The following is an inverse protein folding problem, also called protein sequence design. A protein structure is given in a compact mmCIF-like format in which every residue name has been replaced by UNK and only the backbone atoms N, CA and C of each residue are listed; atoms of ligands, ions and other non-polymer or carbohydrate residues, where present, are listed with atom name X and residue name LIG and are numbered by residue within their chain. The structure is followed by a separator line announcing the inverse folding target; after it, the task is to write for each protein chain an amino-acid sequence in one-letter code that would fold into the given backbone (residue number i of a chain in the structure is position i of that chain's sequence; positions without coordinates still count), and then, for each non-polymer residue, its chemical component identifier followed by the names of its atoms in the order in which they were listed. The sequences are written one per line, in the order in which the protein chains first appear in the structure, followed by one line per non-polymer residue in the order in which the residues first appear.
data_IF_187562774721
#
_entry.id   IF_187562774721
#
_cell.length_a   1.000
_cell.length_b   1.000
_cell.length_c   1.000
_cell.angle_alpha   90.00
_cell.angle_beta   90.00
_cell.angle_gamma   90.00
#
_symmetry.space_group_name_H-M   'P 1'
#
loop_
_entity.id
_entity.type
_entity.pdbx_description
1 polymer ?
#
# COMPACT_ATOMS: atom_id res chain seq x y z
N UNK A 1 10.39 16.32 2.32
CA UNK A 1 9.15 16.88 2.69
C UNK A 1 9.50 16.79 4.63
N UNK A 2 9.34 15.87 5.22
CA UNK A 2 9.72 15.78 6.23
C UNK A 2 11.55 15.87 6.69
N UNK A 3 12.28 16.14 5.61
CA UNK A 3 13.82 15.96 6.43
C UNK A 3 14.06 17.42 6.92
N UNK A 4 13.73 18.33 6.79
CA UNK A 4 14.00 19.79 7.63
C UNK A 4 13.36 19.63 9.27
N UNK A 5 12.28 18.45 9.36
CA UNK A 5 11.80 18.43 10.73
C UNK A 5 12.56 17.26 11.37
N UNK A 6 13.43 16.22 10.53
CA UNK A 6 13.82 14.89 11.02
C UNK A 6 15.59 15.18 11.11
N UNK A 7 15.99 15.86 10.34
CA UNK A 7 17.15 16.32 10.17
C UNK A 7 17.38 17.92 11.35
N UNK A 8 18.58 18.05 11.66
CA UNK A 8 19.03 19.04 12.31
C UNK A 8 20.17 20.12 11.42
N UNK A 9 19.63 20.64 10.36
CA UNK A 9 21.07 20.89 9.09
C UNK A 9 22.44 21.33 10.13
N UNK A 10 22.35 22.34 11.08
CA UNK A 10 23.33 23.03 11.74
C UNK A 10 24.09 21.95 12.36
N UNK A 11 23.53 20.97 13.23
CA UNK A 11 24.32 19.97 14.04
C UNK A 11 24.68 19.07 13.41
N UNK A 12 23.88 18.14 12.58
CA UNK A 12 23.82 17.23 11.68
C UNK A 12 23.46 16.58 12.26
N UNK A 13 22.51 16.53 13.30
CA UNK A 13 21.75 15.52 14.17
C UNK A 13 20.81 15.27 13.70
N UNK A 14 20.27 13.54 14.07
CA UNK A 14 18.76 13.46 13.54
C UNK A 14 18.09 13.43 14.79
N UNK A 15 17.03 14.07 14.47
CA UNK A 15 15.67 14.04 15.50
C UNK A 15 14.66 12.99 15.76
N UNK A 16 14.60 12.68 16.57
CA UNK A 16 13.47 11.68 16.90
C UNK A 16 12.06 12.79 17.33
N UNK A 17 11.05 12.82 16.17
CA UNK A 17 9.80 13.66 16.87
C UNK A 17 8.26 12.36 16.82
N UNK A 18 7.50 12.98 17.43
CA UNK A 18 6.78 12.01 17.85
C UNK A 18 5.54 12.90 17.01
N UNK A 19 5.07 11.51 16.54
CA UNK A 19 4.51 11.74 15.54
C UNK A 19 2.66 12.07 15.76
N UNK A 20 2.34 11.05 16.87
CA UNK A 20 1.04 10.62 17.41
C UNK A 20 1.17 10.19 18.78
N UNK A 21 0.58 10.63 19.84
CA UNK A 21 0.67 10.85 20.90
C UNK A 21 -0.57 10.39 21.82
N UNK A 22 -1.19 9.36 21.71
CA UNK A 22 -3.12 9.25 21.76
C UNK A 22 -2.56 7.88 23.20
N UNK A 23 -3.71 7.96 23.78
CA UNK A 23 -3.58 7.06 24.72
C UNK A 23 -3.53 5.81 24.64
N UNK A 24 -3.78 5.36 23.71
CA UNK A 24 -3.81 3.78 23.43
C UNK A 24 -2.55 3.11 22.14
N UNK A 25 -2.08 4.69 21.42
CA UNK A 25 -1.06 4.54 20.41
C UNK A 25 0.22 5.64 20.60
N UNK A 26 1.25 5.45 20.55
CA UNK A 26 2.14 6.30 20.25
C UNK A 26 3.55 5.81 18.90
N UNK A 27 3.63 6.65 18.58
CA UNK A 27 3.96 6.80 17.43
C UNK A 27 5.25 7.65 17.11
N UNK A 28 6.63 7.02 17.16
CA UNK A 28 7.95 8.02 16.85
C UNK A 28 8.18 7.76 15.78
N UNK A 29 8.74 9.05 14.80
CA UNK A 29 9.78 9.04 13.07
C UNK A 29 11.20 9.46 13.64
N UNK A 30 11.79 8.67 12.69
CA UNK A 30 13.27 9.49 12.87
C UNK A 30 13.80 8.67 11.52
N UNK A 31 14.53 9.52 11.01
CA UNK A 31 15.51 9.31 9.57
C UNK A 31 16.12 8.18 9.91
N UNK A 32 15.95 7.23 8.57
CA UNK A 32 16.91 6.17 8.32
C UNK A 32 18.12 6.47 7.99
N UNK A 33 19.51 6.13 8.98
CA UNK A 33 20.53 6.53 8.54
C UNK A 33 21.90 5.37 8.41
N UNK A 34 21.47 4.20 8.84
CA UNK A 34 21.84 2.51 8.49
C UNK A 34 22.20 2.79 6.99
N UNK A 35 23.72 2.53 6.81
CA UNK A 35 23.94 1.99 5.63
C UNK A 35 23.47 0.53 5.07
N UNK A 36 23.26 -0.25 5.75
CA UNK A 36 22.54 -1.37 5.34
C UNK A 36 20.64 -1.46 6.09
N UNK A 37 19.86 -0.54 5.46
CA UNK A 37 18.90 -0.57 6.33
C UNK A 37 18.37 -2.09 5.59
N UNK A 38 17.10 -2.31 6.78
CA UNK A 38 16.14 -3.85 6.11
C UNK A 38 15.16 -3.53 5.02
N UNK A 39 15.27 -4.11 4.37
CA UNK A 39 14.77 -4.05 2.76
C UNK A 39 13.35 -3.30 2.92
N UNK A 40 12.41 -3.45 4.34
CA UNK A 40 11.17 -2.34 4.11
C UNK A 40 10.94 -1.26 4.58
N UNK A 41 12.91 -0.67 4.88
CA UNK A 41 13.07 0.45 5.04
C UNK A 41 13.99 1.48 3.72
N UNK A 42 13.71 0.33 2.69
CA UNK A 42 14.45 0.50 1.56
C UNK A 42 13.91 1.39 0.69
N UNK A 43 14.05 2.63 0.25
CA UNK A 43 13.66 2.87 -1.35
C UNK A 43 13.19 2.83 -2.21
N UNK A 44 13.69 1.71 -2.95
CA UNK A 44 13.57 0.60 -3.76
C UNK A 44 12.23 -0.41 -3.60
N UNK A 45 12.72 -0.91 -2.60
CA UNK A 45 11.16 -1.76 -1.75
C UNK A 45 10.48 -1.05 -2.24
N UNK A 46 9.84 -0.05 -2.27
CA UNK A 46 8.43 0.95 -2.50
C UNK A 46 8.47 1.79 -4.30
N UNK A 47 9.58 1.84 -4.85
CA UNK A 47 9.70 2.61 -5.69
C UNK A 47 10.12 2.14 -6.90
N UNK A 48 10.52 1.03 -7.03
CA UNK A 48 11.00 0.05 -8.04
C UNK A 48 10.10 0.28 -8.93
N UNK A 49 10.41 -0.01 -10.41
CA UNK A 49 9.59 0.07 -11.65
C UNK A 49 9.08 -1.77 -11.80
N UNK A 50 8.16 -2.17 -12.04
CA UNK A 50 7.80 -3.31 -11.95
C UNK A 50 6.34 -3.46 -13.06
N UNK A 51 5.77 -4.20 -13.82
CA UNK A 51 4.66 -4.82 -13.80
C UNK A 51 3.75 -5.21 -13.51
N UNK A 52 4.53 -5.78 -12.26
CA UNK A 52 3.44 -7.09 -11.42
C UNK A 52 3.41 -6.64 -9.08
N UNK A 53 2.60 -5.48 -9.18
CA UNK A 53 2.14 -5.30 -7.54
C UNK A 53 1.43 -5.83 -6.71
N UNK A 54 1.87 -6.21 -5.70
CA UNK A 54 1.08 -6.68 -4.66
C UNK A 54 0.75 -5.87 -3.69
N UNK A 55 -0.52 -5.90 -2.75
CA UNK A 55 -0.99 -4.74 -1.39
C UNK A 55 -0.41 -5.63 -0.57
N UNK A 56 0.52 -4.58 0.68
CA UNK A 56 0.90 -4.78 1.60
C UNK A 56 -0.34 -4.45 2.48
N UNK A 57 -0.73 -3.82 2.14
CA UNK A 57 -2.26 -2.71 3.03
C UNK A 57 -3.19 -3.49 2.13
N UNK A 58 -4.27 -3.80 2.45
CA UNK A 58 -5.94 -4.29 1.54
C UNK A 58 -6.33 -2.91 1.04
N UNK A 59 -6.66 -2.97 -0.06
CA UNK A 59 -7.65 -2.37 -1.08
C UNK A 59 -8.69 -1.39 -0.70
N UNK A 60 -9.24 -0.99 0.03
CA UNK A 60 -10.38 -0.41 0.24
C UNK A 60 -11.25 -0.04 -0.87
N UNK A 61 -12.28 -0.77 -1.31
CA UNK A 61 -13.47 -0.80 -2.96
C UNK A 61 -14.47 0.52 -2.74
N UNK A 62 -14.49 1.07 -3.35
CA UNK A 62 -14.98 2.70 -3.41
C UNK A 62 -17.16 2.24 -3.81
N UNK A 63 -17.12 1.13 -4.14
CA UNK A 63 -18.20 0.49 -4.59
C UNK A 63 -19.13 -0.68 -3.79
N UNK A 64 -20.27 -0.55 -3.23
CA UNK A 64 -20.70 -1.99 -2.79
C UNK A 64 -20.78 -2.81 -3.42
N UNK A 65 -20.32 -4.37 -3.26
CA UNK A 65 -20.09 -5.05 -3.98
C UNK A 65 -20.66 -6.41 -3.58
N UNK A 66 -21.75 -6.23 -4.37
CA UNK A 66 -22.69 -7.92 -4.13
C UNK A 66 -23.24 -8.21 -5.40
N UNK A 67 -23.28 -9.61 -5.25
CA UNK A 67 -24.13 -10.68 -6.63
C UNK A 67 -23.01 -11.29 -6.40
N UNK A 68 -23.36 -12.33 -7.87
CA UNK A 68 -22.13 -13.72 -8.08
C UNK A 68 -21.28 -13.18 -8.90
N UNK A 69 -20.97 -11.55 -9.28
CA UNK A 69 -20.12 -11.24 -10.23
C UNK A 69 -19.16 -10.10 -9.11
N UNK A 70 -19.45 -10.18 -7.80
CA UNK A 70 -18.86 -9.75 -7.06
C UNK A 70 -16.85 -8.52 -7.11
N UNK A 71 -16.79 -10.02 -7.57
CA UNK A 71 -15.19 -10.42 -7.84
C UNK A 71 -14.62 -9.33 -8.64
N UNK A 72 -15.23 -9.91 -10.18
CA UNK A 72 -15.57 -8.76 -11.08
C UNK A 72 -15.61 -6.97 -11.14
N UNK A 73 -16.48 -6.81 -10.61
CA UNK A 73 -16.70 -5.60 -10.24
C UNK A 73 -15.82 -5.20 -9.41
N UNK A 74 -15.27 -5.73 -8.71
CA UNK A 74 -14.28 -5.30 -7.37
C UNK A 74 -13.33 -5.09 -7.96
N UNK A 75 -12.51 -6.45 -8.79
CA UNK A 75 -11.51 -5.99 -9.90
C UNK A 75 -11.41 -4.48 -10.88
N UNK A 76 -12.27 -4.39 -11.27
CA UNK A 76 -12.61 -2.97 -11.93
C UNK A 76 -12.65 -1.84 -11.24
N UNK A 77 -13.32 -1.77 -9.78
CA UNK A 77 -13.06 -1.09 -9.12
C UNK A 77 -11.63 -0.46 -8.72
N UNK A 78 -10.77 -1.69 -8.49
CA UNK A 78 -9.48 -1.29 -8.48
C UNK A 78 -8.64 -0.79 -9.94
N UNK A 79 -9.16 -0.74 -11.38
CA UNK A 79 -8.17 -1.03 -12.29
C UNK A 79 -8.86 0.58 -12.44
N UNK A 80 -10.33 1.06 -12.14
CA UNK A 80 -10.34 2.33 -12.34
C UNK A 80 -9.87 3.25 -11.01
N UNK A 81 -9.76 2.91 -10.28
CA UNK A 81 -8.38 3.40 -8.97
C UNK A 81 -7.45 3.99 -9.76
N UNK A 82 -6.95 2.96 -10.73
CA UNK A 82 -5.43 3.42 -10.94
C UNK A 82 -5.63 4.18 -11.53
N UNK A 83 -6.43 4.36 -12.80
CA UNK A 83 -6.23 5.41 -13.79
C UNK A 83 -6.77 6.72 -12.77
N UNK A 84 -7.81 7.01 -12.02
CA UNK A 84 -7.96 7.80 -11.44
C UNK A 84 -6.26 8.79 -10.70
N UNK A 85 -5.74 7.92 -10.23
CA UNK A 85 -4.08 8.49 -9.85
C UNK A 85 -3.60 8.75 -10.91
N UNK A 86 -3.88 8.72 -12.75
CA UNK A 86 -3.05 8.47 -13.23
C UNK A 86 -1.49 7.13 -13.69
N UNK A 87 -2.29 5.93 -13.08
CA UNK A 87 -1.42 5.05 -13.42
C UNK A 87 -2.34 4.83 -14.96
N UNK A 88 -1.54 3.76 -15.44
CA UNK A 88 -2.39 3.32 -16.74
C UNK A 88 -3.15 2.22 -15.95
N UNK A 89 -4.21 2.01 -17.02
CA UNK A 89 -5.33 0.38 -16.42
C UNK A 89 -4.14 -0.74 -16.50
N UNK A 90 -4.83 -1.13 -15.29
CA UNK A 90 -4.36 -2.71 -15.19
C UNK A 90 -5.10 -3.50 -16.07
N UNK A 91 -4.10 -4.81 -16.85
CA UNK A 91 -3.98 -5.66 -17.39
C UNK A 91 -5.48 -6.35 -16.41
N UNK A 92 -4.86 -7.18 -15.72
CA UNK A 92 -5.59 -7.62 -14.58
C UNK A 92 -5.34 -7.38 -13.49
N UNK A 93 -6.09 -7.47 -12.38
CA UNK A 93 -6.48 -7.47 -11.02
C UNK A 93 -7.02 -8.71 -10.34
N UNK A 94 -6.01 -9.38 -9.52
CA UNK A 94 -6.44 -11.00 -8.69
C UNK A 94 -6.97 -10.08 -6.97
N UNK A 95 -7.53 -10.46 -7.05
CA UNK A 95 -8.38 -10.30 -5.20
C UNK A 95 -8.34 -11.41 -4.45
N UNK A 96 -7.78 -11.24 -3.07
CA UNK A 96 -7.60 -12.01 -2.29
C UNK A 96 -8.04 -11.70 -0.73
N UNK A 97 -8.54 -12.44 -0.19
CA UNK A 97 -8.14 -12.49 1.65
C UNK A 97 -6.83 -11.91 2.41
N UNK A 98 -5.96 -12.88 1.65
CA UNK A 98 -4.56 -13.18 1.92
C UNK A 98 -3.17 -11.78 0.87
N UNK A 99 -2.69 -11.68 1.16
CA UNK A 99 -1.93 -10.86 0.26
C UNK A 99 -0.67 -11.57 -0.16
N UNK A 100 -0.30 -11.41 -1.45
CA UNK A 100 0.86 -12.39 -1.84
C UNK A 100 2.18 -11.89 -1.10
N UNK A 101 2.07 -11.03 -0.45
CA UNK A 101 3.81 -10.62 0.04
C UNK A 101 3.53 -11.70 1.51
N UNK A 102 4.86 -12.47 1.72
CA UNK A 102 4.73 -12.90 2.88
C UNK A 102 5.32 -12.06 3.95
N UNK A 103 4.24 -12.47 5.63
CA UNK A 103 4.24 -12.25 6.58
C UNK A 103 3.19 -10.68 6.61
N UNK A 104 2.59 -10.65 5.93
CA UNK A 104 1.24 -9.60 5.74
C UNK A 104 0.35 -9.76 6.48
N UNK A 105 -0.77 -9.62 7.44
CA UNK A 105 -2.07 -9.83 7.60
C UNK A 105 -2.40 -10.11 7.11
N UNK A 106 -3.82 -10.91 7.15
CA UNK A 106 -5.31 -11.02 6.43
C UNK A 106 -5.94 -9.53 6.23
N UNK A 107 -6.47 -9.29 5.16
CA UNK A 107 -7.64 -8.44 4.97
C UNK A 107 -8.52 -7.83 6.18
N UNK A 108 -9.10 -9.18 6.37
CA UNK A 108 -10.18 -8.94 7.80
C UNK A 108 -9.63 -9.08 8.87
N UNK A 109 -8.30 -9.03 9.00
CA UNK A 109 -7.47 -8.32 10.22
C UNK A 109 -6.73 -6.71 10.10
N UNK A 110 -7.14 -6.29 9.34
CA UNK A 110 -7.27 -4.35 9.20
C UNK A 110 -8.42 -3.86 9.69
N UNK A 111 -8.74 -3.08 10.70
CA UNK A 111 -9.91 -1.97 10.70
C UNK A 111 -10.67 -2.06 9.56
N UNK A 112 -12.01 -2.14 9.67
CA UNK A 112 -12.76 -1.43 8.36
C UNK A 112 -13.18 -0.11 8.31
N UNK A 113 -13.22 0.58 7.36
CA UNK A 113 -13.94 1.88 7.11
C UNK A 113 -14.87 1.93 6.97
N UNK A 114 -15.52 3.29 6.91
CA UNK A 114 -16.61 2.58 7.27
C UNK A 114 -17.15 4.27 5.82
N UNK A 115 -18.23 4.33 5.50
CA UNK A 115 -18.43 5.41 4.70
C UNK A 115 -19.17 6.74 5.03
N UNK A 116 -18.79 7.61 4.98
CA UNK A 116 -18.76 9.05 5.46
C UNK A 116 -20.72 9.41 5.15
N UNK A 117 -21.51 8.74 4.06
CA UNK A 117 -22.64 9.05 3.76
C UNK A 117 -23.80 8.14 4.29
N UNK A 118 -23.43 7.18 5.09
CA UNK A 118 -24.55 6.11 5.23
C UNK A 118 -24.41 5.16 5.99
N UNK A 119 -22.72 5.24 6.87
CA UNK A 119 -22.02 4.54 8.14
C UNK A 119 -21.70 3.00 7.29
N UNK A 120 -22.33 3.20 6.37
CA UNK A 120 -21.74 1.54 5.79
C UNK A 120 -20.06 1.04 6.02
N UNK A 121 -20.09 -0.37 6.26
CA UNK A 121 -18.88 -0.38 6.17
C UNK A 121 -18.08 -0.62 4.49
N UNK A 122 -17.22 -0.46 4.15
CA UNK A 122 -16.64 -0.62 3.15
C UNK A 122 -15.80 -1.86 3.08
N UNK A 123 -15.73 -2.65 1.47
CA UNK A 123 -15.15 -4.29 1.71
C UNK A 123 -13.51 -3.38 1.36
N UNK A 124 -13.01 -4.56 1.70
CA UNK A 124 -11.52 -4.43 1.47
C UNK A 124 -10.37 -5.78 0.97
N UNK A 125 -9.52 -5.90 0.06
CA UNK A 125 -8.91 -7.35 0.09
C UNK A 125 -8.10 -6.85 -0.34
N UNK A 126 -6.87 -7.86 -0.54
CA UNK A 126 -5.32 -7.89 -0.60
C UNK A 126 -5.73 -8.13 -2.20
N UNK A 127 -4.90 -7.54 -3.12
CA UNK A 127 -5.07 -7.16 -4.25
C UNK A 127 -3.40 -7.70 -4.97
N UNK A 128 -3.31 -8.28 -6.36
CA UNK A 128 -2.11 -8.46 -7.15
C UNK A 128 -3.20 -7.84 -8.69
N UNK A 129 -2.02 -6.37 -8.79
CA UNK A 129 -1.99 -5.96 -10.08
C UNK A 129 -1.34 -6.07 -11.46
N UNK A 130 -2.05 -6.24 -12.09
CA UNK A 130 -0.77 -6.59 -13.51
C UNK A 130 -1.02 -5.35 -14.11
N UNK A 131 0.26 -4.79 -14.64
CA UNK A 131 0.20 -4.46 -16.19
C UNK A 131 0.98 -4.59 -16.74
N UNK A 132 0.53 -4.15 -18.07
CA UNK A 132 1.32 -4.26 -19.75
C UNK A 132 2.68 -4.61 -20.12
N UNK A 133 2.65 -2.90 -19.04
CA UNK A 133 4.11 -2.05 -19.32
C UNK A 133 4.37 -2.11 -17.30
N UNK A 134 5.75 -1.61 -17.09
CA UNK A 134 6.34 -1.26 -15.88
C UNK A 134 5.96 0.07 -15.11
N UNK A 135 5.64 -0.11 -14.27
CA UNK A 135 4.92 1.36 -13.51
C UNK A 135 5.96 1.29 -12.41
N UNK A 136 6.09 3.10 -12.37
CA UNK A 136 6.67 3.23 -11.79
C UNK A 136 6.05 3.37 -9.96
N UNK A 137 6.78 2.82 -8.75
CA UNK A 137 5.95 3.19 -7.43
C UNK A 137 6.39 4.35 -7.12
N UNK A 138 5.95 5.15 -5.74
CA UNK A 138 5.31 4.00 -4.93
C UNK A 138 3.99 4.46 -5.19
N UNK A 139 3.01 3.22 -4.90
CA UNK A 139 1.33 2.69 -5.43
C UNK A 139 0.61 2.91 -4.53
N UNK A 140 -0.27 3.27 -3.68
CA UNK A 140 -1.29 3.63 -3.37
C UNK A 140 -2.28 3.28 -4.07
N UNK A 141 -3.58 2.74 -4.00
CA UNK A 141 -4.77 2.53 -4.26
C UNK A 141 -6.41 2.45 -3.66
N UNK A 142 -7.08 2.59 -4.20
CA UNK A 142 -8.31 2.64 -3.47
C UNK A 142 -8.77 3.91 -2.99
N UNK A 143 -10.27 3.63 -2.13
CA UNK A 143 -10.65 4.60 -1.75
C UNK A 143 -9.90 4.65 -0.12
N UNK A 144 -9.35 4.28 0.30
CA UNK A 144 -8.77 4.29 1.54
C UNK A 144 -7.08 4.46 1.62
N UNK A 145 -6.90 4.98 0.33
CA UNK A 145 -4.96 4.99 0.53
C UNK A 145 -4.57 6.20 1.14
N UNK A 146 -5.55 7.29 1.49
CA UNK A 146 -5.29 8.19 2.41
C UNK A 146 -5.15 8.15 4.34
N UNK A 147 -5.51 7.04 3.88
CA UNK A 147 -5.86 6.45 5.61
C UNK A 147 -4.46 5.25 5.95
N UNK A 148 -3.66 4.77 4.64
CA UNK A 148 -2.80 4.02 4.80
C UNK A 148 -2.82 2.71 4.07
N UNK A 149 -4.57 2.51 3.55
CA UNK A 149 -4.53 1.08 2.54
C UNK A 149 -4.07 1.61 1.29
N UNK A 150 -4.11 0.22 0.38
CA UNK A 150 -3.77 -0.13 -0.86
C UNK A 150 -2.50 0.33 -0.74
N UNK A 151 -1.76 0.33 0.01
CA UNK A 151 -0.07 0.43 -0.03
C UNK A 151 0.09 -0.99 -1.14
N UNK A 152 0.93 -0.67 -1.98
CA UNK A 152 1.25 -2.10 -2.91
C UNK A 152 3.20 -2.10 -2.62
N UNK A 153 3.66 -2.94 -3.03
CA UNK A 153 5.08 -3.74 -3.42
C UNK A 153 5.36 -4.62 -4.51
N UNK A 154 6.33 -3.58 -5.76
CA UNK A 154 6.29 -4.53 -6.68
C UNK A 154 6.71 -6.09 -6.91
N UNK A 155 6.63 -7.08 -6.85
CA UNK A 155 6.78 -8.01 -7.00
C UNK A 155 7.69 -8.16 -8.03
N UNK A 156 9.20 -8.66 -7.61
CA UNK A 156 10.20 -8.81 -8.38
C UNK A 156 10.08 -10.37 -9.25
N UNK A 157 10.10 -10.38 -10.26
CA UNK A 157 10.39 -11.67 -10.88
C UNK A 157 11.39 -13.17 -9.55
N UNK A 158 11.14 -13.55 -9.00
CA UNK A 158 12.23 -14.21 -8.37
C UNK A 158 13.09 -15.08 -9.14
N UNK A 159 14.62 -14.42 -8.91
CA UNK A 159 15.36 -15.04 -9.46
C UNK A 159 15.55 -16.18 -8.03
N UNK A 160 15.16 -17.10 -8.51
CA UNK A 160 15.72 -18.45 -8.35
C UNK A 160 16.95 -18.56 -8.06
N UNK A 161 17.35 -18.59 -6.80
CA UNK A 161 18.90 -19.39 -6.44
C UNK A 161 18.75 -19.26 -4.79
N UNK A 162 18.54 -20.56 -4.97
CA UNK A 162 18.97 -21.28 -3.63
C UNK A 162 20.38 -21.40 -3.35
N UNK A 163 20.73 -20.93 -2.47
CA UNK A 163 21.81 -21.51 -1.76
C UNK A 163 21.96 -21.75 -0.71
#
# INVERSE_FOLDING_TARGET
ILTPWLWNVETGEVRRNRLFDGQWLECTVELETREAPPENLKNETWTARSCRWATVTPVVLDRHIDGPRKWEIAAESVKDSCERIGLPRPADVLLNPVSMIQGVPRSNEFPRLTRKKDGGRMHHAHAVILFDEDVQGPIMVGAGRFRGYGLCRPLTQGGGEHG
#
